data_IF_561394735312
#
_entry.id   IF_561394735312
#
_cell.length_a   1.000
_cell.length_b   1.000
_cell.length_c   1.000
_cell.angle_alpha   90.00
_cell.angle_beta   90.00
_cell.angle_gamma   90.00
#
_symmetry.space_group_name_H-M   'P 1'
#
loop_
_entity.id
_entity.type
_entity.pdbx_description
1 polymer ?
#
# COMPACT_ATOMS: atom_id res chain seq x y z
N UNK A 1 17.15 10.61 3.14
CA UNK A 1 15.99 9.79 4.19
C UNK A 1 14.84 10.24 3.18
N UNK A 2 14.85 9.33 1.85
CA UNK A 2 13.17 9.62 0.96
C UNK A 2 11.85 9.76 1.81
N UNK A 3 11.30 10.92 1.44
CA UNK A 3 9.91 10.97 1.92
C UNK A 3 8.89 10.64 1.56
N UNK A 4 7.47 10.20 2.10
CA UNK A 4 6.34 9.75 1.45
C UNK A 4 6.36 10.33 0.09
N UNK A 5 6.52 11.61 -0.15
CA UNK A 5 6.04 12.25 -1.57
C UNK A 5 7.10 11.88 -2.66
N UNK A 6 8.01 11.65 -2.62
CA UNK A 6 8.59 11.24 -3.16
C UNK A 6 8.87 9.80 -3.81
N UNK A 7 8.77 8.88 -3.26
CA UNK A 7 8.53 7.48 -2.85
C UNK A 7 7.46 7.44 -4.01
N UNK A 8 6.08 8.06 -3.65
CA UNK A 8 5.17 7.38 -4.22
C UNK A 8 5.11 8.65 -5.86
N UNK A 9 5.75 9.38 -6.01
CA UNK A 9 6.24 10.26 -7.04
C UNK A 9 6.89 9.13 -8.59
N UNK A 10 6.77 8.01 -7.82
CA UNK A 10 7.56 7.36 -9.36
C UNK A 10 6.54 6.68 -10.37
N UNK A 11 7.28 6.38 -11.20
CA UNK A 11 5.73 5.89 -12.47
C UNK A 11 5.97 4.44 -12.00
N UNK A 12 6.72 3.30 -11.54
CA UNK A 12 6.21 2.34 -10.65
C UNK A 12 5.10 2.08 -9.82
N UNK A 13 4.53 1.24 -9.83
CA UNK A 13 2.72 1.46 -8.47
C UNK A 13 3.63 1.38 -7.35
N UNK A 14 3.14 2.09 -6.72
CA UNK A 14 3.71 2.40 -4.67
C UNK A 14 2.51 1.62 -4.02
N UNK A 15 2.78 -0.11 -3.53
CA UNK A 15 1.66 -0.23 -2.38
C UNK A 15 1.94 0.71 -1.23
N UNK A 16 1.16 1.30 -0.35
CA UNK A 16 1.08 1.96 0.40
C UNK A 16 -0.25 0.57 1.26
N UNK A 17 0.32 0.27 2.86
CA UNK A 17 -0.37 -0.84 3.48
C UNK A 17 -0.42 -0.17 4.83
N UNK A 18 -1.80 0.78 4.84
CA UNK A 18 -2.03 0.93 6.76
C UNK A 18 -2.53 -0.15 7.52
N UNK A 19 -1.58 -0.40 8.56
CA UNK A 19 -1.72 -1.79 9.15
C UNK A 19 -2.09 -1.02 11.05
N UNK A 20 -2.23 -2.23 11.51
CA UNK A 20 -1.93 -2.25 13.25
C UNK A 20 -1.60 -3.30 13.62
N UNK A 21 -0.66 -3.39 14.46
CA UNK A 21 -0.30 -4.81 15.32
C UNK A 21 -1.41 -5.19 15.84
N UNK A 22 -2.11 -4.98 16.52
CA UNK A 22 -3.33 -6.04 16.93
C UNK A 22 -4.45 -6.51 16.18
N UNK A 23 -4.10 -5.93 14.62
CA UNK A 23 -5.33 -5.94 13.91
C UNK A 23 -4.97 -7.49 13.06
N UNK A 24 -5.74 -8.59 13.58
CA UNK A 24 -6.25 -9.98 12.61
C UNK A 24 -5.67 -9.57 11.06
N UNK A 25 -7.18 -9.32 10.72
CA UNK A 25 -6.57 -9.39 8.92
C UNK A 25 -5.68 -8.30 8.29
N UNK A 26 -4.87 -7.59 9.20
CA UNK A 26 -3.34 -7.12 9.16
C UNK A 26 -2.41 -8.13 8.96
N UNK A 27 -2.90 -9.25 9.52
CA UNK A 27 -2.07 -9.61 9.69
C UNK A 27 -1.55 -10.98 8.42
N UNK A 28 -2.91 -11.24 7.92
CA UNK A 28 -3.16 -12.10 6.62
C UNK A 28 -2.72 -11.21 6.07
N UNK A 29 -3.03 -9.86 5.56
CA UNK A 29 -2.14 -9.19 4.64
C UNK A 29 -0.56 -8.96 4.71
N UNK A 30 0.51 -9.59 5.62
CA UNK A 30 1.78 -9.72 5.45
C UNK A 30 1.96 -10.44 4.06
N UNK A 31 1.57 -11.75 4.18
CA UNK A 31 2.14 -12.64 3.09
C UNK A 31 2.17 -12.58 1.76
N UNK A 32 0.32 -11.86 2.00
CA UNK A 32 -0.01 -11.27 0.41
C UNK A 32 0.80 -10.52 -0.15
N UNK A 33 0.86 -9.46 0.79
CA UNK A 33 1.83 -8.29 0.45
C UNK A 33 3.11 -8.76 0.01
N UNK A 34 3.97 -10.08 0.59
CA UNK A 34 4.97 -10.35 -0.06
C UNK A 34 4.88 -10.92 -0.91
N UNK A 35 4.17 -11.74 -1.47
CA UNK A 35 3.60 -12.22 -2.71
C UNK A 35 3.60 -11.73 -3.73
N UNK A 36 2.73 -10.52 -3.55
CA UNK A 36 2.93 -9.09 -4.57
C UNK A 36 4.21 -8.68 -5.19
N UNK A 37 4.98 -8.78 -4.37
CA UNK A 37 6.09 -7.98 -4.27
C UNK A 37 7.44 -9.20 -4.80
N UNK A 38 7.62 -10.54 -4.47
CA UNK A 38 7.58 -11.59 -4.86
C UNK A 38 7.70 -11.53 -6.68
N UNK A 39 6.37 -11.38 -6.79
CA UNK A 39 6.19 -11.79 -8.61
C UNK A 39 6.23 -10.51 -9.30
N UNK A 40 6.25 -9.26 -8.34
CA UNK A 40 6.22 -8.17 -9.24
C UNK A 40 7.75 -7.13 -9.44
N UNK A 41 8.25 -8.09 -8.33
CA UNK A 41 9.80 -7.05 -7.68
C UNK A 41 9.93 -5.66 -8.13
N UNK A 42 10.70 -5.20 -9.13
CA UNK A 42 10.64 -3.76 -9.40
C UNK A 42 9.88 -3.24 -9.89
N UNK A 43 8.17 -3.36 -10.39
CA UNK A 43 7.48 -2.95 -10.90
C UNK A 43 6.42 -2.47 -9.55
N UNK A 44 6.85 -2.77 -8.22
CA UNK A 44 6.17 -2.30 -7.61
C UNK A 44 6.99 -1.78 -6.08
N UNK A 45 6.52 -1.09 -5.70
CA UNK A 45 7.60 -0.63 -4.15
C UNK A 45 6.38 -1.03 -3.07
N UNK A 46 6.79 -1.11 -1.69
CA UNK A 46 6.09 -1.62 -1.09
C UNK A 46 6.12 -0.28 0.32
N UNK A 47 5.13 0.59 0.80
CA UNK A 47 5.66 0.98 2.30
C UNK A 47 4.46 1.06 3.23
N UNK A 48 4.70 0.51 4.25
CA UNK A 48 3.98 0.21 5.24
C UNK A 48 3.89 1.33 6.37
N UNK A 49 2.97 1.62 7.20
CA UNK A 49 2.66 2.60 7.90
C UNK A 49 2.03 1.56 9.11
N UNK A 50 2.32 2.00 10.04
CA UNK A 50 1.26 1.54 11.55
C UNK A 50 0.83 2.62 11.90
N UNK A 51 -0.54 2.45 12.04
CA UNK A 51 -1.33 4.11 12.20
C UNK A 51 -1.23 3.94 13.82
N UNK A 52 -0.73 3.03 14.69
CA UNK A 52 -0.66 3.66 16.39
C UNK A 52 1.37 4.48 16.48
N UNK A 53 2.16 4.28 15.54
CA UNK A 53 2.89 5.14 15.46
C UNK A 53 2.41 6.73 15.25
N UNK A 54 3.30 7.09 16.50
CA UNK A 54 2.93 8.62 16.55
C UNK A 54 3.76 9.24 15.36
N UNK A 55 4.73 8.88 15.11
CA UNK A 55 5.43 9.19 13.49
C UNK A 55 4.58 9.43 12.43
N UNK A 56 3.55 8.43 12.09
CA UNK A 56 2.86 8.45 10.70
C UNK A 56 1.56 9.02 11.36
N UNK A 57 1.18 9.84 12.50
CA UNK A 57 0.00 10.47 12.65
C UNK A 57 -0.41 11.75 11.27
N UNK A 58 0.79 11.75 10.98
CA UNK A 58 0.18 13.43 9.58
C UNK A 58 -0.16 12.21 8.88
N UNK A 59 0.51 11.07 8.14
CA UNK A 59 0.14 10.44 6.94
C UNK A 59 -1.17 9.56 7.18
N UNK A 60 -1.61 9.32 8.36
CA UNK A 60 -2.61 8.45 8.24
C UNK A 60 -4.07 9.30 8.37
N UNK A 61 -4.04 10.98 8.98
CA UNK A 61 -4.83 11.47 9.05
C UNK A 61 -5.10 12.64 7.30
N UNK A 62 -4.29 12.19 6.59
CA UNK A 62 -4.11 12.92 5.29
C UNK A 62 -4.97 11.70 4.18
N UNK A 63 -4.49 10.64 4.82
CA UNK A 63 -5.11 9.55 3.60
C UNK A 63 -6.79 8.95 4.35
N UNK A 64 -6.82 9.60 5.44
CA UNK A 64 -8.49 9.70 5.87
C UNK A 64 -8.35 8.26 6.36
N UNK A 65 -7.91 7.62 6.75
CA UNK A 65 -7.86 6.32 7.07
C UNK A 65 -8.67 5.91 8.62
N UNK A 66 -9.91 5.21 8.19
CA UNK A 66 -10.85 4.90 9.10
C UNK A 66 -11.05 3.19 9.43
N UNK A 67 -10.40 2.79 8.98
CA UNK A 67 -10.01 1.24 9.44
C UNK A 67 -8.89 0.49 8.29
N UNK A 68 -8.37 -0.81 9.09
CA UNK A 68 -7.10 -1.37 8.90
C UNK A 68 -7.51 -2.59 8.81
N UNK A 69 -6.71 -3.36 7.31
CA UNK A 69 -6.10 -2.87 6.85
C UNK A 69 -6.69 -1.96 5.48
N UNK A 70 -5.74 -0.85 5.45
CA UNK A 70 -6.61 0.06 4.00
C UNK A 70 -5.29 0.13 3.07
N UNK A 71 -5.40 -0.53 1.83
CA UNK A 71 -4.13 -0.36 0.67
C UNK A 71 -4.41 0.31 -0.27
N UNK A 72 -3.59 1.42 -0.63
CA UNK A 72 -3.46 2.76 -1.22
C UNK A 72 -2.20 2.49 -2.64
N UNK A 73 -2.72 2.51 -3.72
CA UNK A 73 -2.01 2.68 -4.60
C UNK A 73 -1.84 3.62 -5.04
N UNK A 74 -0.23 4.06 -5.72
CA UNK A 74 -0.05 5.46 -6.01
C UNK A 74 1.19 5.46 -7.31
N UNK A 75 1.03 6.09 -8.29
CA UNK A 75 1.69 6.30 -9.50
C UNK A 75 1.79 7.74 -10.06
N UNK A 76 3.12 8.33 -10.33
CA UNK A 76 3.59 9.49 -10.63
C UNK A 76 2.81 10.30 -9.09
N UNK A 77 2.11 10.17 -7.88
CA UNK A 77 2.39 10.91 -7.18
C UNK A 77 1.13 11.18 -7.37
N UNK A 78 0.24 10.16 -7.51
CA UNK A 78 -1.31 10.30 -7.65
C UNK A 78 -2.03 8.74 -7.18
N UNK A 79 -3.20 8.89 -6.42
CA UNK A 79 -3.94 7.68 -5.93
C UNK A 79 -4.82 7.15 -7.35
N UNK A 80 -4.46 5.75 -7.47
CA UNK A 80 -5.28 4.82 -9.07
C UNK A 80 -5.82 4.43 -8.27
N UNK A 81 -5.64 3.79 -7.01
CA UNK A 81 -6.84 2.79 -6.85
C UNK A 81 -6.63 2.82 -4.53
N UNK A 82 -7.80 2.67 -3.94
CA UNK A 82 -7.80 2.54 -2.27
C UNK A 82 -9.04 1.28 -2.65
N UNK A 83 -8.30 0.58 -1.47
CA UNK A 83 -9.25 -0.56 -0.66
C UNK A 83 -9.59 -0.87 0.62
N UNK A 84 -9.94 -1.34 1.51
CA UNK A 84 -9.82 -1.80 2.74
C UNK A 84 -10.63 -2.90 2.96
N UNK A 85 -9.85 -3.41 4.09
CA UNK A 85 -9.80 -5.26 4.27
C UNK A 85 -9.40 -5.98 3.17
N UNK A 86 -9.25 -7.56 3.54
CA UNK A 86 -8.62 -7.91 2.97
C UNK A 86 -8.40 -7.94 1.47
N UNK A 87 -7.68 -8.46 0.63
CA UNK A 87 -7.38 -8.51 -0.57
C UNK A 87 -6.44 -9.45 -1.13
N UNK A 88 -6.71 -10.51 -2.28
CA UNK A 88 -5.77 -11.33 -2.39
C UNK A 88 -4.67 -11.13 -3.08
N UNK A 89 -3.38 -11.99 -3.58
CA UNK A 89 -2.40 -11.22 -3.75
C UNK A 89 -2.77 -11.51 -5.30
N UNK A 90 -3.64 -12.05 -5.62
CA UNK A 90 -3.80 -12.38 -7.79
C UNK A 90 -4.80 -10.95 -7.77
N UNK A 91 -5.60 -10.63 -7.10
CA UNK A 91 -6.56 -9.58 -7.04
C UNK A 91 -5.70 -8.20 -7.10
N UNK A 92 -4.46 -8.29 -6.60
CA UNK A 92 -3.58 -7.29 -6.37
C UNK A 92 -2.43 -7.03 -7.72
N UNK A 93 -2.12 -8.37 -8.00
CA UNK A 93 -1.28 -8.58 -9.00
C UNK A 93 -1.68 -8.05 -9.78
N UNK A 94 -3.48 -8.59 -10.66
CA UNK A 94 -3.82 -7.98 -11.60
C UNK A 94 -4.37 -6.52 -11.73
N UNK A 95 -4.71 -5.98 -10.71
CA UNK A 95 -4.73 -4.87 -10.51
C UNK A 95 -3.69 -3.42 -11.12
N UNK A 96 -2.99 -4.31 -10.28
CA UNK A 96 -1.73 -3.55 -10.46
C UNK A 96 -0.90 -3.65 -11.92
N UNK A 97 -0.74 -4.99 -12.36
CA UNK A 97 -0.50 -4.47 -14.39
C UNK A 97 -2.18 -3.88 -15.21
N UNK A 98 -2.71 -4.04 -14.63
CA UNK A 98 -3.63 -2.88 -15.34
C UNK A 98 -3.46 -1.50 -15.28
N UNK A 99 -3.09 -1.27 -14.01
CA UNK A 99 -3.01 0.46 -13.66
C UNK A 99 -1.40 0.91 -14.00
N UNK A 100 -0.64 0.19 -14.73
CA UNK A 100 0.73 0.32 -14.88
C UNK A 100 0.96 0.43 -16.33
N UNK A 101 -0.31 0.28 -17.34
CA UNK A 101 -0.81 0.68 -18.49
C UNK A 101 -1.69 2.08 -18.56
N UNK A 102 -2.09 2.90 -17.65
CA UNK A 102 -2.94 3.82 -18.17
C UNK A 102 -2.08 4.91 -18.23
#
# INVERSE_FOLDING_TARGET
>A
MENFKEKVAQQAITLVDFYATWCGPCRTMGPIIDRVKQVLRERVSIIKYDIDDPQNERIVLEHNIRSVPTIVLYRAGKIVWRGSGVVSAEHLIDLIAKLEKV
#
